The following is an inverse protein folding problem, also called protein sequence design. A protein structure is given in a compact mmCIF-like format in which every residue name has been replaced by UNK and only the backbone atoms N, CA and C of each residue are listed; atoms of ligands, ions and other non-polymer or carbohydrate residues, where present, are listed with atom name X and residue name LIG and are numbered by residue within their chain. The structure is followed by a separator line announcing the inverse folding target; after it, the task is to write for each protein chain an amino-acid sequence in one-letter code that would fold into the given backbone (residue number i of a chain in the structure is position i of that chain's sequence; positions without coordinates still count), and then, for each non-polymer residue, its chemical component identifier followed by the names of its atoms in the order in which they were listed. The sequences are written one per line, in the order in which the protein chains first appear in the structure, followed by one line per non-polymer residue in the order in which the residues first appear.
data_IF_816251704267
#
_entry.id   IF_816251704267
#
_cell.length_a   1.000
_cell.length_b   1.000
_cell.length_c   1.000
_cell.angle_alpha   90.00
_cell.angle_beta   90.00
_cell.angle_gamma   90.00
#
_symmetry.space_group_name_H-M   'P 1'
#
loop_
_entity.id
_entity.type
_entity.pdbx_description
1 polymer ?
#
# COMPACT_ATOMS: atom_id res chain seq x y z
N UNK A 1 -9.87 -22.12 2.25
CA UNK A 1 -9.89 -21.48 1.09
C UNK A 1 -7.82 -21.23 1.75
N UNK A 2 -7.33 -21.19 1.40
CA UNK A 2 -5.94 -21.39 1.60
C UNK A 2 -5.30 -19.64 2.30
N UNK A 3 -4.91 -19.91 3.34
CA UNK A 3 -4.28 -18.12 3.68
C UNK A 3 -3.21 -17.86 2.63
N UNK A 4 -3.03 -16.66 2.08
CA UNK A 4 -2.51 -15.92 0.90
C UNK A 4 -1.01 -15.95 1.36
N UNK A 5 0.04 -16.30 0.36
CA UNK A 5 1.49 -16.30 1.64
C UNK A 5 1.75 -14.84 1.70
N UNK A 6 3.01 -14.91 2.96
CA UNK A 6 3.51 -13.73 3.72
C UNK A 6 3.94 -12.94 2.36
N UNK A 7 4.18 -13.72 1.69
CA UNK A 7 5.67 -13.07 0.56
C UNK A 7 5.40 -13.68 -0.99
N UNK A 8 5.24 -12.82 -1.55
CA UNK A 8 5.28 -13.07 -3.00
C UNK A 8 6.89 -12.67 -3.96
N UNK A 9 7.35 -13.62 -4.94
CA UNK A 9 8.50 -12.71 -5.33
C UNK A 9 8.10 -13.37 -6.66
N UNK A 10 8.99 -11.91 -7.11
CA UNK A 10 9.21 -11.85 -8.70
C UNK A 10 10.01 -11.05 -9.56
N UNK A 11 10.41 -11.27 -10.90
CA UNK A 11 11.28 -10.97 -11.51
C UNK A 11 10.83 -10.02 -12.42
N UNK A 12 10.97 -8.61 -12.73
CA UNK A 12 10.75 -7.52 -13.65
C UNK A 12 11.97 -8.20 -15.10
N UNK A 13 11.32 -8.24 -16.33
CA UNK A 13 12.07 -8.25 -17.68
C UNK A 13 13.52 -7.95 -17.38
N UNK A 14 14.07 -7.10 -17.18
CA UNK A 14 15.41 -6.36 -17.39
C UNK A 14 16.25 -6.86 -15.64
N UNK A 15 15.13 -8.22 -14.81
CA UNK A 15 16.32 -8.66 -13.79
C UNK A 15 16.08 -8.31 -11.96
N UNK A 16 15.38 -7.33 -12.09
CA UNK A 16 15.04 -6.38 -10.70
C UNK A 16 14.16 -7.50 -10.09
N UNK A 17 14.37 -7.71 -8.54
CA UNK A 17 13.97 -8.91 -7.56
C UNK A 17 13.13 -7.51 -7.37
N UNK A 18 11.80 -8.04 -7.23
CA UNK A 18 10.10 -8.09 -6.46
C UNK A 18 10.08 -8.52 -5.53
N UNK A 19 9.67 -8.04 -4.52
CA UNK A 19 8.99 -8.63 -2.87
C UNK A 19 7.95 -8.17 -2.80
N UNK A 20 6.95 -8.62 -2.83
CA UNK A 20 5.37 -8.45 -2.29
C UNK A 20 4.90 -8.83 -1.10
N UNK A 21 4.68 -7.93 0.03
CA UNK A 21 4.22 -8.05 1.32
C UNK A 21 3.49 -7.38 1.48
N UNK A 22 2.19 -7.98 2.76
CA UNK A 22 1.33 -6.58 2.98
C UNK A 22 1.69 -5.84 4.13
N UNK A 23 2.30 -6.26 4.93
CA UNK A 23 3.14 -5.09 5.45
C UNK A 23 4.58 -4.71 6.14
N UNK A 24 5.40 -5.85 6.13
CA UNK A 24 6.89 -5.74 5.61
C UNK A 24 7.15 -7.57 5.76
N UNK A 25 8.73 -7.38 5.08
CA UNK A 25 9.17 -8.47 5.21
C UNK A 25 8.84 -9.76 6.29
N UNK A 26 8.53 -11.11 6.02
CA UNK A 26 8.09 -12.01 7.53
C UNK A 26 6.71 -11.49 8.09
N UNK A 27 5.84 -10.28 7.95
CA UNK A 27 4.48 -9.91 8.74
C UNK A 27 3.59 -9.48 7.93
N UNK A 28 2.63 -9.92 8.01
CA UNK A 28 1.08 -9.02 7.67
C UNK A 28 0.16 -7.99 8.61
N UNK A 29 1.22 -8.03 9.66
CA UNK A 29 1.21 -6.78 11.10
C UNK A 29 1.84 -6.23 11.30
N UNK A 30 1.48 -5.38 12.18
CA UNK A 30 2.85 -4.72 12.72
C UNK A 30 2.43 -2.75 11.95
N UNK A 31 3.55 -2.15 12.09
CA UNK A 31 3.32 -0.70 11.70
C UNK A 31 3.51 -0.20 9.79
N UNK A 32 4.35 -1.64 9.07
CA UNK A 32 4.59 -1.49 8.17
C UNK A 32 5.73 -0.80 7.60
N UNK A 33 4.70 -0.54 5.84
CA UNK A 33 6.01 1.34 6.01
C UNK A 33 5.24 2.65 5.88
N UNK A 34 5.46 3.29 7.07
CA UNK A 34 4.87 4.30 7.25
C UNK A 34 6.30 5.79 6.38
N UNK A 35 5.44 6.86 6.43
CA UNK A 35 6.21 7.74 5.81
C UNK A 35 7.25 8.52 7.31
N UNK A 36 6.75 8.37 8.18
CA UNK A 36 7.21 9.06 9.40
C UNK A 36 8.72 8.42 9.70
N UNK A 37 8.63 6.84 9.76
CA UNK A 37 9.73 5.77 9.69
C UNK A 37 11.00 6.39 9.51
N UNK A 38 11.78 6.31 10.36
CA UNK A 38 13.21 6.33 10.41
C UNK A 38 13.94 5.36 9.72
N UNK A 39 15.10 5.49 8.82
CA UNK A 39 15.54 4.85 8.32
C UNK A 39 16.02 3.51 9.02
N UNK A 40 16.55 3.75 10.48
CA UNK A 40 16.65 2.15 11.02
C UNK A 40 15.61 1.81 11.65
N UNK A 41 14.01 2.28 11.79
CA UNK A 41 13.18 1.36 11.83
C UNK A 41 12.65 0.81 11.49
N UNK A 42 13.11 1.15 9.71
CA UNK A 42 12.81 0.55 8.78
C UNK A 42 13.69 -0.70 8.14
N UNK A 43 14.54 -0.51 9.30
CA UNK A 43 15.67 -1.48 8.70
C UNK A 43 15.05 -2.94 10.01
N UNK A 44 14.87 -2.39 10.96
CA UNK A 44 14.40 -3.22 12.00
C UNK A 44 13.27 -3.50 11.80
N UNK A 45 12.42 -3.18 10.42
CA UNK A 45 11.12 -4.12 9.72
C UNK A 45 11.29 -4.81 9.33
N UNK A 46 12.91 -5.40 8.88
CA UNK A 46 13.61 -6.23 7.57
C UNK A 46 13.24 -5.45 6.14
N UNK A 47 13.56 -4.41 5.89
CA UNK A 47 13.25 -3.25 4.98
C UNK A 47 14.76 -3.61 4.15
N UNK A 48 15.79 -3.74 4.48
CA UNK A 48 17.19 -3.01 4.25
C UNK A 48 17.65 -4.65 4.01
N UNK A 49 17.26 -6.12 4.23
CA UNK A 49 18.09 -7.06 4.05
C UNK A 49 17.17 -8.48 3.68
N UNK A 50 16.39 -7.84 3.16
CA UNK A 50 14.74 -8.53 2.32
C UNK A 50 15.53 -9.40 1.24
N UNK A 51 16.51 -9.24 0.54
CA UNK A 51 17.07 -10.00 -0.32
C UNK A 51 16.20 -9.89 -2.01
N UNK A 52 15.61 -8.14 -1.85
CA UNK A 52 14.87 -7.84 -3.07
C UNK A 52 15.58 -6.30 -3.35
N UNK A 53 15.58 -5.67 -4.44
CA UNK A 53 15.75 -4.74 -4.83
C UNK A 53 14.58 -3.61 -4.97
N UNK A 54 13.47 -3.96 -5.03
CA UNK A 54 12.28 -3.52 -5.34
C UNK A 54 11.17 -4.38 -3.85
N UNK A 55 10.90 -3.30 -3.14
CA UNK A 55 9.80 -4.11 -2.58
C UNK A 55 8.14 -3.39 -2.41
N UNK A 56 7.05 -3.74 -2.69
CA UNK A 56 5.73 -3.59 -2.60
C UNK A 56 4.93 -3.99 -1.80
N UNK A 57 4.14 -2.87 -0.63
CA UNK A 57 3.44 -2.89 0.59
C UNK A 57 2.36 -2.27 0.34
N UNK A 58 1.37 -2.74 1.27
CA UNK A 58 -0.12 -2.07 1.31
C UNK A 58 -0.07 -1.83 2.88
N UNK A 59 -0.99 -2.29 3.78
CA UNK A 59 -1.47 -2.49 5.02
C UNK A 59 -1.35 -0.59 5.42
N UNK A 60 -0.79 0.82 5.59
CA UNK A 60 -0.66 1.42 6.01
C UNK A 60 -1.65 2.24 5.16
N UNK A 61 -2.36 1.91 4.16
CA UNK A 61 -2.94 2.56 2.84
C UNK A 61 -2.50 4.36 2.42
N UNK A 62 -1.22 4.46 2.77
CA UNK A 62 -0.53 5.76 2.22
C UNK A 62 0.24 4.93 1.09
N UNK A 63 0.60 6.06 0.38
CA UNK A 63 0.91 5.62 -1.29
C UNK A 63 2.16 6.46 -0.46
N UNK A 64 3.71 5.57 -0.60
CA UNK A 64 5.00 5.85 0.04
C UNK A 64 6.00 5.30 -0.88
N UNK A 65 6.52 6.51 -1.44
CA UNK A 65 8.03 6.05 -2.65
C UNK A 65 9.46 6.54 -1.41
N UNK A 66 10.10 5.38 -1.35
CA UNK A 66 11.22 5.41 -0.26
C UNK A 66 12.09 4.62 -0.95
N UNK A 67 13.86 4.97 -0.47
CA UNK A 67 14.92 4.17 -0.63
C UNK A 67 15.81 4.01 0.62
N UNK A 68 15.77 2.69 1.45
CA UNK A 68 16.65 2.13 2.26
C UNK A 68 17.83 1.25 1.19
N UNK A 69 18.63 1.71 2.48
CA UNK A 69 20.19 0.79 1.90
C UNK A 69 20.09 -0.23 0.53
N UNK A 70 19.97 0.99 -0.42
CA UNK A 70 19.67 0.36 -1.86
C UNK A 70 18.42 -0.92 -2.47
N UNK A 71 17.12 -0.58 -1.62
CA UNK A 71 16.08 -1.22 -1.79
C UNK A 71 14.72 -0.09 -2.00
N UNK A 72 14.20 -0.27 -3.19
CA UNK A 72 13.36 1.00 -3.53
C UNK A 72 12.25 0.75 -2.16
N UNK A 73 11.22 1.34 -1.83
CA UNK A 73 9.90 0.86 -0.90
C UNK A 73 9.00 1.18 -1.39
N UNK A 74 8.02 0.68 -1.78
CA UNK A 74 6.37 1.65 -2.63
C UNK A 74 5.78 0.80 -1.72
N UNK A 75 4.78 1.87 -1.17
CA UNK A 75 3.30 1.49 -0.60
C UNK A 75 2.30 2.34 -1.89
N UNK A 76 1.64 0.71 -2.05
CA UNK A 76 0.80 0.77 -3.45
C UNK A 76 -0.14 1.62 -3.21
N UNK A 77 -0.83 2.41 -1.74
CA UNK A 77 -2.08 2.92 -1.47
C UNK A 77 -3.05 1.86 -1.25
N UNK A 78 -4.36 2.64 -0.83
CA UNK A 78 -5.79 1.62 -1.04
C UNK A 78 -6.74 2.26 -1.90
N UNK A 79 -7.39 1.40 -2.72
CA UNK A 79 -8.65 1.24 -3.66
C UNK A 79 -9.23 1.56 -2.31
N UNK A 80 -10.10 1.19 -1.94
CA UNK A 80 -11.22 1.33 -0.74
C UNK A 80 -11.26 2.18 0.44
N UNK A 81 -9.95 2.36 0.61
CA UNK A 81 -9.58 2.83 2.04
C UNK A 81 -8.19 3.72 2.27
N UNK A 82 -8.28 4.72 1.32
CA UNK A 82 -7.16 5.44 1.57
C UNK A 82 -7.22 6.32 2.63
N UNK A 83 -5.93 6.53 3.96
CA UNK A 83 -5.90 7.42 4.63
C UNK A 83 -5.75 9.17 3.91
N UNK A 84 -5.05 9.42 2.77
CA UNK A 84 -5.17 10.87 2.15
C UNK A 84 -4.08 10.06 0.70
N UNK A 85 -5.16 10.25 -0.50
CA UNK A 85 -5.90 11.26 -0.82
C UNK A 85 -7.18 11.40 -0.97
N UNK A 86 -8.09 12.20 -1.63
CA UNK A 86 -9.73 12.02 -1.32
C UNK A 86 -10.60 10.36 -2.61
N UNK A 87 -9.62 10.08 -3.08
CA UNK A 87 -9.92 8.65 -3.60
C UNK A 87 -9.31 7.73 -3.89
N UNK A 88 -9.83 6.40 -4.47
CA UNK A 88 -9.22 5.02 -4.58
C UNK A 88 -7.99 5.33 -5.03
N UNK A 89 -6.37 4.55 -4.51
CA UNK A 89 -5.41 5.06 -4.58
C UNK A 89 -4.71 3.40 -5.11
N UNK A 90 -3.79 3.46 -6.14
CA UNK A 90 -3.21 2.00 -6.45
C UNK A 90 -1.84 2.64 -7.08
N UNK A 91 -1.18 0.98 -7.32
CA UNK A 91 -0.06 1.88 -8.23
C UNK A 91 0.68 0.95 -9.41
N UNK A 92 0.68 1.60 -11.10
CA UNK A 92 1.32 1.15 -11.82
C UNK A 92 2.58 0.91 -11.77
N UNK A 93 3.34 -0.47 -12.24
CA UNK A 93 4.43 -0.63 -12.69
C UNK A 93 4.53 -1.06 -13.50
N UNK A 94 5.33 -0.43 -14.95
CA UNK A 94 5.73 -0.52 -15.93
C UNK A 94 6.70 -0.80 -16.34
N UNK A 95 7.27 -2.00 -16.79
CA UNK A 95 8.53 -2.66 -16.84
C UNK A 95 8.70 -3.46 -18.06
N UNK A 96 10.32 -3.23 -18.65
CA UNK A 96 10.86 -3.71 -19.95
C UNK A 96 12.15 -3.87 -19.92
N UNK A 97 13.03 -4.91 -20.51
CA UNK A 97 13.54 -5.45 -20.52
C UNK A 97 15.15 -4.07 -20.35
N UNK A 98 14.89 -2.35 -20.43
CA UNK A 98 15.75 -2.05 -20.05
C UNK A 98 15.49 -1.22 -18.61
N UNK A 99 14.24 -1.78 -18.06
CA UNK A 99 13.59 -0.89 -16.77
C UNK A 99 12.86 -1.01 -15.90
N UNK A 100 12.28 -0.12 -15.16
CA UNK A 100 11.04 0.20 -14.86
C UNK A 100 10.58 1.30 -14.21
N UNK A 101 9.28 1.90 -14.50
CA UNK A 101 8.75 2.82 -13.96
C UNK A 101 7.65 2.70 -12.71
N UNK A 102 7.18 3.55 -11.51
CA UNK A 102 6.32 3.03 -10.74
C UNK A 102 5.69 4.93 -10.98
N UNK A 103 4.58 4.55 -11.28
CA UNK A 103 3.65 5.85 -11.11
C UNK A 103 2.56 5.49 -10.09
N UNK A 104 2.03 6.12 -8.91
CA UNK A 104 1.33 6.58 -8.22
C UNK A 104 -0.34 7.16 -8.86
N UNK A 105 -1.43 6.11 -8.50
CA UNK A 105 -2.48 6.40 -9.43
C UNK A 105 -3.33 6.79 -8.27
N UNK A 106 -4.62 7.91 -8.36
CA UNK A 106 -5.44 8.16 -7.99
C UNK A 106 -6.79 8.83 -8.89
N UNK A 107 -8.17 8.27 -8.55
CA UNK A 107 -9.34 8.12 -8.86
C UNK A 107 -10.19 8.61 -8.11
N UNK A 108 -11.33 9.48 -8.08
CA UNK A 108 -12.07 10.11 -7.02
C UNK A 108 -13.48 9.06 -8.12
N UNK A 109 -14.33 8.38 -6.73
CA UNK A 109 -15.76 7.36 -6.96
C UNK A 109 -16.14 8.38 -5.91
N UNK A 110 -18.11 8.08 -6.41
CA UNK A 110 -18.89 8.11 -5.80
C UNK A 110 -19.01 8.22 -4.39
N UNK A 111 -18.59 9.00 -3.33
CA UNK A 111 -18.87 8.55 -2.31
C UNK A 111 -19.69 8.29 -1.41
N UNK A 112 -20.98 9.24 -2.00
CA UNK A 112 -22.18 9.03 -1.66
C UNK A 112 -23.22 7.69 -1.52
N UNK A 113 -22.81 7.43 -3.18
CA UNK A 113 -23.06 5.69 -3.66
C UNK A 113 -23.03 4.82 -2.37
N UNK A 114 -21.12 5.17 -2.19
CA UNK A 114 -20.78 4.28 -0.93
C UNK A 114 -21.20 4.27 0.46
N UNK A 115 -21.30 5.23 0.73
CA UNK A 115 -22.01 5.27 2.13
C UNK A 115 -23.84 4.45 1.90
N UNK A 116 -24.28 5.19 0.58
CA UNK A 116 -25.61 4.73 0.87
C UNK A 116 -25.76 3.13 0.57
N UNK A 117 -24.54 1.88 -0.10
CA UNK A 117 -24.31 1.26 0.21
C UNK A 117 -23.96 0.22 1.58
N UNK A 118 -22.96 1.08 2.10
CA UNK A 118 -22.80 0.73 3.29
C UNK A 118 -23.95 1.04 4.09
N UNK A 119 -25.23 1.85 4.16
CA UNK A 119 -26.64 1.61 5.21
C UNK A 119 -27.14 0.48 4.56
N UNK A 120 -27.70 0.44 2.87
CA UNK A 120 -28.16 -0.36 2.75
C UNK A 120 -27.97 -2.29 3.40
N UNK A 121 -26.60 -2.18 3.29
CA UNK A 121 -25.98 -3.84 3.79
C UNK A 121 -26.03 -3.35 5.07
N UNK A 122 -26.61 -3.03 6.23
CA UNK A 122 -26.52 -2.81 7.76
C UNK A 122 -25.46 -3.11 7.60
N UNK A 123 -24.05 -2.65 7.53
CA UNK A 123 -22.56 -2.98 7.71
C UNK A 123 -22.01 -2.47 8.62
N UNK A 124 -21.69 -3.84 9.82
CA UNK A 124 -21.79 -3.44 10.96
C UNK A 124 -20.81 -2.63 11.53
N UNK A 125 -19.80 -1.88 10.80
CA UNK A 125 -18.99 -1.07 10.88
C UNK A 125 -19.47 0.48 10.36
N UNK A 126 -20.58 0.64 9.77
CA UNK A 126 -20.55 1.68 8.89
C UNK A 126 -20.29 3.12 8.99
N UNK A 127 -20.61 3.37 10.58
CA UNK A 127 -20.22 5.18 11.18
C UNK A 127 -18.34 4.71 11.21
N UNK A 128 -17.91 3.95 11.30
CA UNK A 128 -16.04 4.14 11.09
C UNK A 128 -15.73 4.37 10.05
N UNK A 129 -16.88 3.36 9.13
CA UNK A 129 -16.10 3.56 7.17
C UNK A 129 -16.67 4.95 6.96
N UNK A 130 -17.34 5.47 7.47
CA UNK A 130 -17.89 6.68 7.39
C UNK A 130 -17.16 7.58 7.40
N UNK A 131 -16.67 7.82 8.72
CA UNK A 131 -15.96 9.03 9.41
C UNK A 131 -14.22 8.67 8.66
N UNK A 132 -13.98 7.45 8.50
CA UNK A 132 -12.69 7.43 7.74
C UNK A 132 -12.93 7.59 6.45
N UNK A 133 -13.81 7.72 5.52
CA UNK A 133 -13.71 7.72 3.99
C UNK A 133 -14.38 9.39 3.93
N UNK A 134 -15.04 9.88 4.81
CA UNK A 134 -15.48 11.13 4.83
C UNK A 134 -14.87 11.97 5.56
N UNK A 135 -13.80 12.21 5.68
CA UNK A 135 -12.70 13.35 6.16
C UNK A 135 -13.18 14.42 5.49
N UNK A 136 -14.66 15.00 6.37
CA UNK A 136 -15.03 16.61 5.63
C UNK A 136 -14.29 17.39 6.75
N UNK A 137 -14.03 18.88 6.07
CA UNK A 137 -13.18 19.96 6.46
C UNK A 137 -14.35 20.32 7.64
N UNK A 138 -13.94 19.77 8.83
CA UNK A 138 -14.40 21.13 9.88
C UNK A 138 -13.38 21.36 10.52
N UNK A 139 -13.29 22.96 10.63
CA UNK A 139 -12.52 24.21 10.92
C UNK A 139 -10.88 23.99 10.44
#
# INVERSE_FOLDING_TARGET
MADPPLESRYWLPHGTRVLLVHASPGRDDGPGLTVEASDAQLAERGFAECDADLVLTGHTHVPADRTLAGVRLINVGSVSLPTKPRGATWTMVDADETGYRIEHMEAAYDLAEVLAALEATHHPTAAWLEHKLGRDGSG
#
